data_IF_431922811978
#
_entry.id   IF_431922811978
#
_cell.length_a   1.000
_cell.length_b   1.000
_cell.length_c   1.000
_cell.angle_alpha   90.00
_cell.angle_beta   90.00
_cell.angle_gamma   90.00
#
_symmetry.space_group_name_H-M   'P 1'
#
loop_
_entity.id
_entity.type
_entity.pdbx_description
1 polymer ?
#
# COMPACT_ATOMS: atom_id res chain seq x y z
N UNK A 1 2.76 -0.09 -10.83
CA UNK A 1 2.71 -1.65 -10.85
C UNK A 1 4.02 -1.78 -11.58
N UNK A 2 4.11 -0.85 -12.85
CA UNK A 2 4.97 -1.63 -13.54
C UNK A 2 6.88 -1.79 -13.18
N UNK A 3 6.84 -0.80 -12.29
CA UNK A 3 8.78 -0.91 -11.59
C UNK A 3 8.54 -2.30 -10.52
N UNK A 4 7.58 -2.62 -10.00
CA UNK A 4 7.55 -3.54 -8.90
C UNK A 4 8.20 -4.71 -9.20
N UNK A 5 7.55 -4.95 -10.93
CA UNK A 5 7.63 -6.59 -11.58
C UNK A 5 6.04 -7.41 -11.52
N UNK A 6 5.28 -7.24 -9.82
CA UNK A 6 4.32 -7.42 -9.21
C UNK A 6 3.03 -7.87 -9.94
N UNK A 7 2.92 -8.63 -9.97
CA UNK A 7 1.18 -8.60 -10.11
C UNK A 7 0.64 -8.88 -9.30
N UNK A 8 -0.79 -8.16 -9.43
CA UNK A 8 -2.33 -8.03 -8.22
C UNK A 8 -2.52 -9.15 -7.48
N UNK A 9 -2.30 -10.24 -8.12
CA UNK A 9 -2.09 -11.79 -7.29
C UNK A 9 -1.25 -11.89 -5.97
N UNK A 10 -0.04 -11.43 -6.39
CA UNK A 10 0.87 -11.41 -5.60
C UNK A 10 0.81 -10.37 -4.79
N UNK A 11 0.73 -9.27 -4.72
CA UNK A 11 0.69 -8.46 -3.76
C UNK A 11 -0.48 -8.65 -2.87
N UNK A 12 -1.99 -9.60 -3.50
CA UNK A 12 -2.98 -9.57 -2.81
C UNK A 12 -2.73 -10.96 -1.67
N UNK A 13 -2.18 -11.68 -2.33
CA UNK A 13 -1.19 -12.78 -1.94
C UNK A 13 -0.16 -12.41 -0.16
N UNK A 14 0.65 -11.46 -0.78
CA UNK A 14 1.51 -11.07 0.07
C UNK A 14 1.04 -10.16 1.98
N UNK A 15 -0.15 -9.49 1.06
CA UNK A 15 -0.52 -8.49 2.03
C UNK A 15 -1.85 -9.11 2.81
N UNK A 16 -2.05 -10.82 2.64
CA UNK A 16 -3.14 -11.53 2.90
C UNK A 16 -4.76 -11.01 2.54
N UNK A 17 -4.87 -10.68 1.82
CA UNK A 17 -6.29 -10.12 0.64
C UNK A 17 -6.55 -10.61 -0.27
N UNK A 18 -7.37 -9.93 -1.14
CA UNK A 18 -7.82 -10.35 -2.30
C UNK A 18 -7.73 -8.96 -3.63
N UNK A 19 -7.72 -9.28 -4.68
CA UNK A 19 -7.57 -8.57 -5.68
C UNK A 19 -8.63 -7.80 -5.62
N UNK A 20 -9.82 -7.34 -5.24
CA UNK A 20 -11.05 -6.89 -5.32
C UNK A 20 -10.38 -5.10 -4.31
N UNK A 21 -9.66 -6.17 -3.40
CA UNK A 21 -9.57 -4.95 -2.23
C UNK A 21 -8.07 -4.61 -2.88
N UNK A 22 -7.52 -4.87 -3.55
CA UNK A 22 -6.01 -4.07 -4.32
C UNK A 22 -6.79 -3.19 -5.25
N UNK A 23 -7.42 -3.39 -6.00
CA UNK A 23 -8.04 -2.58 -6.72
C UNK A 23 -9.03 -1.02 -6.36
N UNK A 24 -9.68 -1.79 -5.36
CA UNK A 24 -10.05 -0.63 -4.56
C UNK A 24 -9.43 1.00 -3.64
N UNK A 25 -8.12 0.04 -3.72
CA UNK A 25 -7.08 0.51 -2.96
C UNK A 25 -6.44 1.73 -4.18
N UNK A 26 -6.46 0.76 -4.88
CA UNK A 26 -5.45 1.59 -6.37
C UNK A 26 -6.75 3.01 -6.66
N UNK A 27 -7.69 2.55 -7.16
CA UNK A 27 -9.13 3.75 -7.34
C UNK A 27 -9.35 4.63 -5.99
N UNK A 28 -8.45 4.41 -5.28
CA UNK A 28 -8.64 5.21 -3.70
C UNK A 28 -10.48 5.64 -3.23
N UNK A 29 -10.79 4.48 -3.84
CA UNK A 29 -12.54 4.28 -3.60
C UNK A 29 -12.37 3.45 -2.25
N UNK A 30 -11.40 2.89 -1.25
CA UNK A 30 -11.59 2.22 0.06
C UNK A 30 -11.95 3.30 1.24
N UNK A 31 -12.40 3.09 2.15
CA UNK A 31 -13.08 4.19 3.63
C UNK A 31 -11.87 4.31 4.41
N UNK A 32 -10.85 3.15 4.34
CA UNK A 32 -9.59 3.13 5.31
C UNK A 32 -8.60 4.17 4.45
N UNK A 33 -8.28 5.63 5.42
CA UNK A 33 -7.23 6.10 5.00
C UNK A 33 -6.04 5.58 5.27
N UNK A 34 -5.36 4.60 5.84
CA UNK A 34 -4.05 3.48 5.66
C UNK A 34 -3.97 2.61 4.89
N UNK A 35 -4.87 2.17 4.06
CA UNK A 35 -4.66 1.23 3.34
C UNK A 35 -3.72 1.76 2.54
N UNK A 36 -4.30 2.52 1.55
CA UNK A 36 -3.11 3.47 0.54
C UNK A 36 -1.80 3.51 0.99
N UNK A 37 -1.54 4.14 2.44
CA UNK A 37 -0.25 3.89 2.66
C UNK A 37 0.48 2.87 2.60
N UNK A 38 -0.39 1.55 3.20
CA UNK A 38 0.31 0.26 3.04
C UNK A 38 1.22 -0.19 2.28
N UNK A 39 -0.03 -0.11 1.04
CA UNK A 39 0.38 -0.56 -0.23
C UNK A 39 1.57 -0.28 -0.96
N UNK A 40 1.47 1.59 -0.66
CA UNK A 40 2.53 2.17 -0.80
C UNK A 40 3.87 1.63 -0.36
N UNK A 41 3.97 1.69 1.06
CA UNK A 41 4.88 1.29 1.15
C UNK A 41 5.62 -0.40 1.54
N UNK A 42 4.84 -0.86 1.21
CA UNK A 42 5.03 -2.36 0.75
C UNK A 42 5.54 -2.66 -1.15
N UNK A 43 4.88 -1.59 -1.40
CA UNK A 43 5.67 -1.16 -2.91
C UNK A 43 6.89 -0.98 -3.22
N UNK A 44 6.83 0.52 -2.49
CA UNK A 44 8.37 0.99 -2.07
C UNK A 44 9.61 0.23 -1.94
N UNK A 45 8.88 -0.88 -0.76
CA UNK A 45 10.06 -2.03 -0.05
C UNK A 45 10.32 -3.17 -1.96
N UNK A 46 9.43 -3.37 -1.96
CA UNK A 46 9.97 -4.40 -3.05
C UNK A 46 10.39 -3.91 -4.15
N UNK A 47 10.58 -2.63 -4.40
CA UNK A 47 11.29 -1.90 -5.59
C UNK A 47 12.42 -1.36 -5.44
N UNK A 48 13.13 -0.98 -3.56
CA UNK A 48 14.49 -1.58 -3.44
C UNK A 48 15.13 -2.65 -3.17
N UNK A 49 14.44 -3.55 -2.79
CA UNK A 49 14.62 -4.86 -2.96
C UNK A 49 15.55 -5.62 -3.97
N UNK A 50 14.54 -5.09 -5.16
CA UNK A 50 15.25 -5.40 -6.29
C UNK A 50 16.33 -4.46 -7.04
N UNK A 51 16.44 -3.31 -5.89
CA UNK A 51 17.75 -2.63 -6.39
C UNK A 51 17.28 -1.08 -6.90
N UNK A 52 16.17 -0.95 -7.22
CA UNK A 52 15.42 0.03 -8.30
C UNK A 52 14.88 1.15 -7.05
N UNK A 53 15.01 2.33 -7.38
CA UNK A 53 14.40 3.59 -7.12
C UNK A 53 12.47 3.95 -6.92
N UNK A 54 11.58 3.95 -6.00
CA UNK A 54 10.36 3.93 -5.82
C UNK A 54 10.08 5.00 -6.59
N UNK A 55 8.89 5.51 -7.47
CA UNK A 55 8.58 6.80 -7.95
C UNK A 55 8.03 7.14 -7.00
N UNK A 56 8.08 8.03 -6.55
CA UNK A 56 6.80 9.16 -5.35
C UNK A 56 5.31 9.19 -6.13
N UNK A 57 4.83 8.75 -4.97
CA UNK A 57 3.41 8.92 -5.32
C UNK A 57 3.19 10.22 -5.24
N UNK A 58 1.89 10.73 -6.35
CA UNK A 58 1.57 12.17 -6.45
C UNK A 58 0.37 12.58 -5.06
N UNK A 59 -0.09 11.29 -4.81
CA UNK A 59 -1.40 11.81 -3.76
C UNK A 59 -0.84 11.54 -2.51
N UNK A 60 -0.15 10.47 -2.21
CA UNK A 60 0.50 9.91 -0.54
C UNK A 60 2.37 10.69 -0.54
N UNK A 61 2.37 12.19 -0.07
CA UNK A 61 3.63 12.47 0.11
C UNK A 61 3.90 12.54 1.36
N UNK A 62 4.75 12.77 1.94
CA UNK A 62 5.74 13.18 2.87
C UNK A 62 5.74 11.94 4.46
N UNK A 63 5.64 12.14 5.28
CA UNK A 63 5.90 11.19 6.34
C UNK A 63 4.70 10.96 7.13
N UNK A 64 4.39 9.47 6.66
CA UNK A 64 3.43 9.34 7.22
C UNK A 64 2.71 9.12 8.94
N UNK A 65 3.76 9.30 9.75
CA UNK A 65 4.38 9.03 10.99
C UNK A 65 3.90 10.73 11.55
N UNK A 66 3.92 11.93 10.68
CA UNK A 66 3.67 12.75 10.84
C UNK A 66 2.30 13.46 10.44
N UNK A 67 1.35 12.63 10.14
CA UNK A 67 0.04 12.38 10.14
C UNK A 67 -1.07 12.00 11.15
N UNK A 68 -1.18 12.96 12.15
CA UNK A 68 -2.08 12.81 13.38
C UNK A 68 -3.14 12.20 13.04
N UNK A 69 -3.75 11.99 12.06
CA UNK A 69 -5.31 11.18 11.33
C UNK A 69 -4.88 9.85 11.19
N UNK A 70 -3.62 9.64 10.54
CA UNK A 70 -3.15 8.08 10.27
C UNK A 70 -2.65 7.07 11.31
N UNK A 71 -3.10 5.69 11.84
CA UNK A 71 -2.65 4.83 12.95
C UNK A 71 -1.16 4.69 12.05
N UNK A 72 0.21 5.10 12.11
CA UNK A 72 1.79 4.96 11.77
C UNK A 72 1.57 3.59 11.87
N UNK A 73 1.11 2.98 13.00
CA UNK A 73 1.59 1.34 13.56
C UNK A 73 0.65 0.57 12.94
N UNK A 74 -0.26 0.52 12.29
CA UNK A 74 -1.11 -0.07 11.27
C UNK A 74 -0.18 -0.13 9.95
N UNK A 75 0.11 1.34 9.89
CA UNK A 75 0.61 1.01 8.65
C UNK A 75 2.35 0.30 8.10
N UNK A 76 2.97 0.84 9.63
CA UNK A 76 4.43 0.02 10.10
C UNK A 76 4.28 -1.69 9.59
N UNK A 77 3.49 -1.82 10.51
CA UNK A 77 3.00 -3.38 10.38
C UNK A 77 2.52 -4.16 9.02
N UNK A 78 1.84 -2.80 8.15
CA UNK A 78 1.52 -3.32 6.74
C UNK A 78 0.42 -4.45 7.05
N UNK A 79 -0.17 -4.22 8.09
CA UNK A 79 -1.81 -5.34 8.17
C UNK A 79 -3.21 -4.15 7.88
N UNK A 80 -3.70 -4.04 6.04
CA UNK A 80 -4.92 -3.75 5.86
C UNK A 80 -6.03 -4.13 6.29
N UNK A 81 -6.49 -2.72 6.63
CA UNK A 81 -7.98 -3.09 7.59
C UNK A 81 -8.71 -4.36 6.81
N UNK A 82 -9.58 -4.66 7.66
CA UNK A 82 -10.63 -6.06 7.81
C UNK A 82 -11.92 -4.73 7.57
N UNK A 83 -11.91 -5.27 6.17
CA UNK A 83 -13.54 -4.91 5.57
C UNK A 83 -14.19 -6.27 4.66
N UNK A 84 -15.42 -5.77 4.05
CA UNK A 84 -16.13 -7.11 3.40
C UNK A 84 -15.44 -6.57 2.04
N UNK A 85 -15.59 -7.87 1.42
CA UNK A 85 -15.21 -7.95 0.22
C UNK A 85 -16.52 -7.62 -0.54
#
# INVERSE_FOLDING_TARGET
>A
MVKSGLTKEQIAQDLKTNIEKINRILSLSQHSLEDPWILKEYLDEKIKEQGDVPIPFSALSGDYHKHWFLNAKKIDKKQLSKGKF
#
